data_IF_269970717656
#
_entry.id   IF_269970717656
#
_cell.length_a   1.000
_cell.length_b   1.000
_cell.length_c   1.000
_cell.angle_alpha   90.00
_cell.angle_beta   90.00
_cell.angle_gamma   90.00
#
_symmetry.space_group_name_H-M   'P 1'
#
loop_
_entity.id
_entity.type
_entity.pdbx_description
1 polymer ?
#
# COMPACT_ATOMS: atom_id res chain seq x y z
N UNK A 1 -8.26 6.80 7.85
CA UNK A 1 -8.99 6.82 6.71
C UNK A 1 -8.25 6.62 5.66
N UNK A 2 -8.90 6.40 4.33
CA UNK A 2 -8.50 6.11 3.07
C UNK A 2 -9.43 6.91 1.97
N UNK A 3 -8.70 7.26 0.84
CA UNK A 3 -9.36 7.87 -0.21
C UNK A 3 -9.39 7.17 -1.35
N UNK A 4 -10.20 6.39 -2.27
CA UNK A 4 -10.30 6.07 -3.60
C UNK A 4 -10.35 7.01 -4.50
N UNK A 5 -9.48 6.56 -5.11
CA UNK A 5 -9.58 7.28 -6.86
C UNK A 5 -9.25 6.61 -8.04
N UNK A 6 -10.09 6.70 -9.04
CA UNK A 6 -9.91 5.87 -10.08
C UNK A 6 -9.12 6.80 -11.00
N UNK A 7 -7.93 6.25 -11.89
CA UNK A 7 -7.38 6.91 -12.98
C UNK A 7 -7.21 6.05 -13.97
N UNK A 8 -6.76 6.71 -14.99
CA UNK A 8 -6.75 6.07 -16.16
C UNK A 8 -5.59 5.98 -16.87
N UNK A 9 -4.49 4.94 -16.87
CA UNK A 9 -3.51 5.15 -17.72
C UNK A 9 -3.39 4.21 -18.99
N UNK A 10 -2.83 4.77 -19.39
CA UNK A 10 -2.54 4.61 -21.71
C UNK A 10 -4.20 3.58 -21.77
N UNK A 11 -5.62 4.49 -21.21
CA UNK A 11 -6.72 4.03 -21.89
C UNK A 11 -7.29 3.11 -20.68
N UNK A 12 -6.60 2.12 -20.09
CA UNK A 12 -6.99 1.41 -18.56
C UNK A 12 -6.86 2.17 -17.44
N UNK A 13 -8.07 1.54 -16.89
CA UNK A 13 -8.74 2.19 -15.43
C UNK A 13 -8.32 1.29 -14.46
N UNK A 14 -7.46 2.25 -13.43
CA UNK A 14 -6.71 1.21 -12.42
C UNK A 14 -7.22 2.43 -11.44
N UNK A 15 -7.45 1.71 -10.34
CA UNK A 15 -7.89 2.13 -8.83
C UNK A 15 -6.90 2.30 -8.07
N UNK A 16 -6.36 3.53 -7.22
CA UNK A 16 -5.44 3.79 -6.21
C UNK A 16 -6.79 3.97 -5.04
N UNK A 17 -5.79 3.39 -3.71
CA UNK A 17 -6.26 3.49 -2.69
C UNK A 17 -5.28 4.15 -1.81
N UNK A 18 -4.85 5.57 -1.17
CA UNK A 18 -4.69 5.50 -0.43
C UNK A 18 -4.64 5.37 0.93
N UNK A 19 -4.06 5.53 2.04
CA UNK A 19 -4.73 5.41 3.46
C UNK A 19 -3.31 5.42 4.49
N UNK A 20 -4.14 6.38 5.26
CA UNK A 20 -3.48 6.34 6.61
C UNK A 20 -4.28 5.54 7.50
N UNK A 21 -3.97 4.52 8.10
CA UNK A 21 -4.51 3.95 9.48
C UNK A 21 -4.42 3.90 10.72
N UNK A 22 -5.08 3.82 11.56
CA UNK A 22 -5.31 4.18 13.06
C UNK A 22 -3.60 3.69 14.04
N UNK A 23 -3.23 4.37 14.98
CA UNK A 23 -2.21 3.74 15.81
C UNK A 23 -2.67 2.38 17.02
N UNK A 24 -4.31 2.74 16.56
CA UNK A 24 -4.84 1.59 17.35
C UNK A 24 -5.14 0.32 16.93
N UNK A 25 -4.76 -1.09 17.23
CA UNK A 25 -4.37 -2.41 16.33
C UNK A 25 -6.31 -3.10 15.98
N UNK A 26 -6.68 -2.64 16.96
CA UNK A 26 -8.42 -2.86 16.90
C UNK A 26 -9.03 -1.67 15.85
N UNK A 27 -8.93 -1.13 16.11
CA UNK A 27 -8.95 0.16 14.61
C UNK A 27 -8.62 0.22 13.05
N UNK A 28 -7.27 -0.38 13.44
CA UNK A 28 -6.87 -0.79 11.69
C UNK A 28 -7.27 -1.59 11.64
N UNK A 29 -7.34 -2.42 12.20
CA UNK A 29 -8.13 -3.92 11.62
C UNK A 29 -9.76 -3.75 11.13
N UNK A 30 -10.29 -2.77 11.87
CA UNK A 30 -11.72 -2.40 11.42
C UNK A 30 -11.89 -1.54 10.40
N UNK A 31 -10.76 -0.45 10.28
CA UNK A 31 -10.55 0.44 8.78
C UNK A 31 -10.00 -0.57 7.98
N UNK A 32 -9.60 -1.76 8.02
CA UNK A 32 -8.81 -2.66 7.00
C UNK A 32 -10.30 -3.21 6.23
N UNK A 33 -11.14 -4.06 7.07
CA UNK A 33 -11.96 -4.09 7.13
C UNK A 33 -13.24 -3.55 6.21
N UNK A 34 -13.32 -2.56 6.70
CA UNK A 34 -13.83 -1.27 5.74
C UNK A 34 -13.64 -1.19 4.24
N UNK A 35 -12.51 -1.01 4.20
CA UNK A 35 -11.70 -0.33 2.89
C UNK A 35 -12.22 -2.11 1.97
N UNK A 36 -11.67 -3.01 2.31
CA UNK A 36 -12.27 -4.31 1.67
C UNK A 36 -13.92 -4.26 1.06
N UNK A 37 -14.38 -4.43 2.06
CA UNK A 37 -16.09 -3.97 1.70
C UNK A 37 -16.40 -2.83 0.99
N UNK A 38 -15.47 -1.55 0.80
CA UNK A 38 -15.99 -0.48 0.06
C UNK A 38 -15.23 -1.04 -1.57
N UNK A 39 -14.49 -1.75 -1.33
CA UNK A 39 -13.52 -2.38 -2.45
C UNK A 39 -14.61 -3.85 -3.76
N UNK A 40 -14.90 -4.26 -2.50
CA UNK A 40 -15.76 -5.18 -2.68
C UNK A 40 -17.40 -4.97 -3.39
N UNK A 41 -17.65 -3.93 -3.22
CA UNK A 41 -19.27 -3.40 -3.37
C UNK A 41 -18.84 -2.49 -4.55
N UNK A 42 -17.81 -2.40 -5.07
CA UNK A 42 -17.26 -1.62 -6.48
C UNK A 42 -16.95 -2.44 -7.61
N UNK A 43 -17.32 -1.75 -8.87
CA UNK A 43 -16.85 -2.88 -10.32
C UNK A 43 -15.34 -3.38 -10.22
N UNK A 44 -14.89 -4.52 -10.40
CA UNK A 44 -13.35 -4.94 -10.46
C UNK A 44 -12.50 -4.21 -10.86
N UNK A 45 -11.47 -3.78 -10.67
CA UNK A 45 -10.52 -2.99 -11.62
C UNK A 45 -8.81 -3.06 -10.74
N UNK A 46 -7.63 -3.33 -11.92
CA UNK A 46 -6.78 -3.47 -11.51
C UNK A 46 -6.65 -2.17 -9.97
N UNK A 47 -6.03 -2.74 -8.74
CA UNK A 47 -6.14 -1.85 -7.26
C UNK A 47 -4.55 -1.93 -6.99
N UNK A 48 -3.69 -0.68 -6.49
CA UNK A 48 -2.86 -0.61 -5.74
C UNK A 48 -3.29 0.07 -4.10
N UNK A 49 -2.95 -0.28 -3.65
CA UNK A 49 -2.99 0.29 -1.82
C UNK A 49 -1.87 0.39 -1.61
N UNK A 50 -1.73 1.90 -1.63
CA UNK A 50 -0.98 2.32 -0.27
C UNK A 50 -0.77 3.33 0.69
N UNK A 51 0.31 3.30 1.56
CA UNK A 51 -0.42 4.21 2.76
C UNK A 51 0.71 3.96 3.92
N UNK A 52 0.57 4.84 5.22
CA UNK A 52 0.67 4.33 6.41
C UNK A 52 -0.27 3.39 7.07
N UNK A 53 0.07 2.18 7.29
CA UNK A 53 -0.59 1.34 7.40
C UNK A 53 -0.66 0.94 9.51
N UNK A 54 0.03 1.82 9.79
CA UNK A 54 0.69 1.74 11.04
C UNK A 54 1.19 0.52 11.87
N UNK A 55 1.38 -0.38 11.06
CA UNK A 55 1.32 -1.87 11.13
C UNK A 55 2.43 -2.53 11.52
N UNK A 56 3.18 -2.84 12.67
CA UNK A 56 4.30 -3.25 13.05
C UNK A 56 4.50 -4.94 12.62
N UNK A 57 3.35 -4.93 12.26
CA UNK A 57 3.45 -6.88 11.92
C UNK A 57 4.39 -7.06 10.55
N UNK A 58 4.70 -7.95 10.05
CA UNK A 58 5.02 -8.18 8.87
C UNK A 58 4.31 -8.80 8.23
N UNK A 59 3.08 -9.69 8.46
CA UNK A 59 2.27 -10.53 7.88
C UNK A 59 0.97 -10.73 8.51
N UNK A 60 0.80 -10.05 9.88
CA UNK A 60 -0.18 -10.42 10.55
C UNK A 60 -0.76 -9.00 10.68
N UNK A 61 -2.07 -8.97 12.21
CA UNK A 61 -2.70 -7.31 12.48
C UNK A 61 -3.36 -7.44 11.07
N UNK A 62 -3.58 -6.15 11.07
CA UNK A 62 -5.06 -5.44 9.84
C UNK A 62 -4.23 -5.89 8.66
N UNK A 63 -3.14 -6.37 7.87
CA UNK A 63 -2.24 -7.22 6.61
C UNK A 63 -3.37 -8.02 6.24
N UNK A 64 -4.17 -8.90 7.67
CA UNK A 64 -4.85 -10.12 7.13
C UNK A 64 -6.18 -9.84 6.28
N UNK A 65 -6.87 -8.72 6.28
CA UNK A 65 -7.76 -8.23 5.94
C UNK A 65 -7.86 -8.01 3.93
N UNK A 66 -5.80 -7.77 3.76
CA UNK A 66 -5.51 -7.42 2.43
C UNK A 66 -5.35 -8.57 1.67
N UNK A 67 -5.01 -10.02 2.68
CA UNK A 67 -3.72 -10.54 1.85
C UNK A 67 -4.61 -11.41 1.14
N UNK A 68 -5.84 -11.88 1.01
CA UNK A 68 -7.21 -12.97 0.07
C UNK A 68 -6.83 -12.00 -1.42
N UNK A 69 -6.59 -11.01 -1.39
CA UNK A 69 -6.40 -10.21 -2.56
C UNK A 69 -5.35 -9.37 -3.19
N UNK A 70 -4.51 -9.29 -2.18
CA UNK A 70 -3.24 -8.47 -2.90
C UNK A 70 -1.88 -8.68 -2.19
N UNK A 71 -1.05 -8.64 -2.83
CA UNK A 71 0.24 -9.10 -2.60
C UNK A 71 0.93 -7.81 -2.50
N UNK A 72 1.72 -7.88 -1.27
CA UNK A 72 2.92 -6.91 -0.90
C UNK A 72 3.83 -6.68 -1.71
N UNK A 73 4.39 -5.84 -2.04
CA UNK A 73 5.53 -5.21 -2.90
C UNK A 73 6.43 -5.20 -1.70
N UNK A 74 7.49 -5.88 -2.12
CA UNK A 74 9.12 -6.43 -1.10
C UNK A 74 9.86 -4.62 -0.87
N UNK A 75 9.21 -4.27 0.47
CA UNK A 75 10.17 -3.21 0.67
C UNK A 75 10.86 -2.96 1.89
N UNK A 76 12.34 -2.24 1.93
CA UNK A 76 12.81 -1.87 3.16
C UNK A 76 11.95 -0.98 4.23
N UNK A 77 12.56 -1.20 5.97
CA UNK A 77 11.80 -0.50 6.81
C UNK A 77 11.63 0.87 6.21
N UNK A 78 11.14 1.37 6.58
CA UNK A 78 10.92 3.72 6.32
C UNK A 78 10.69 4.07 7.43
N UNK A 79 10.17 3.79 8.43
CA UNK A 79 10.47 4.39 9.97
C UNK A 79 11.16 4.09 10.66
N UNK A 80 11.62 4.98 11.43
CA UNK A 80 11.95 5.95 11.71
C UNK A 80 13.00 6.63 10.61
N UNK A 81 12.87 7.54 9.68
CA UNK A 81 13.98 8.13 8.72
C UNK A 81 15.33 8.09 8.92
N UNK A 82 15.43 8.37 10.22
CA UNK A 82 17.38 8.50 10.45
C UNK A 82 17.46 7.18 11.15
N UNK A 83 16.88 6.09 11.64
CA UNK A 83 17.05 4.86 12.08
C UNK A 83 15.90 3.68 11.56
N UNK A 84 16.11 3.47 10.66
CA UNK A 84 14.27 2.71 10.11
C UNK A 84 14.25 1.40 10.46
N UNK A 85 13.37 1.04 11.39
CA UNK A 85 13.28 -0.32 11.82
C UNK A 85 11.69 -1.03 11.69
N UNK A 86 11.09 -0.17 11.21
CA UNK A 86 9.17 -0.35 11.31
C UNK A 86 8.68 -0.31 9.49
N UNK A 87 8.35 -1.48 8.94
CA UNK A 87 7.85 -1.52 7.73
C UNK A 87 6.31 -0.79 7.95
N UNK A 88 6.13 0.55 7.91
CA UNK A 88 4.59 0.99 8.48
C UNK A 88 4.18 1.27 7.06
N UNK A 89 5.01 1.88 6.07
CA UNK A 89 4.45 2.45 4.81
C UNK A 89 4.31 1.25 3.88
N UNK A 90 3.73 0.82 2.95
CA UNK A 90 3.44 -0.61 2.30
C UNK A 90 2.16 0.09 1.26
N UNK A 91 3.04 -0.77 0.02
CA UNK A 91 2.30 -0.87 -1.16
C UNK A 91 1.64 -2.52 -1.53
N UNK A 92 0.59 -2.56 -1.72
CA UNK A 92 -0.24 -3.87 -1.76
C UNK A 92 -0.80 -3.74 -3.64
N UNK A 93 -0.82 -4.68 -4.26
CA UNK A 93 -0.91 -4.92 -5.40
C UNK A 93 -2.10 -6.03 -5.59
N UNK A 94 -2.81 -5.56 -6.78
CA UNK A 94 -4.17 -6.61 -7.15
C UNK A 94 -2.94 -7.66 -8.25
N UNK A 95 -3.83 -9.02 -8.53
CA UNK A 95 -2.91 -10.21 -9.53
C UNK A 95 -2.68 -9.54 -10.74
N UNK A 96 -3.69 -8.26 -11.27
CA UNK A 96 -3.00 -7.03 -12.45
C UNK A 96 -1.69 -7.19 -12.27
N UNK A 97 -0.39 -6.86 -11.52
CA UNK A 97 0.08 -6.20 -11.42
C UNK A 97 1.33 -7.09 -11.36
N UNK A 98 2.69 -6.84 -11.92
CA UNK A 98 3.87 -7.43 -11.77
C UNK A 98 4.83 -6.26 -10.73
N UNK A 99 5.57 -6.84 -10.14
CA UNK A 99 6.84 -5.81 -9.18
C UNK A 99 7.74 -5.86 -10.11
N UNK A 100 7.95 -4.70 -10.83
CA UNK A 100 9.50 -4.80 -11.55
C UNK A 100 10.44 -4.24 -10.51
N UNK A 101 10.30 -3.55 -9.85
CA UNK A 101 11.30 -2.71 -8.96
C UNK A 101 10.66 -2.10 -7.79
N UNK A 102 11.56 -2.26 -6.87
CA UNK A 102 10.56 -1.22 -5.33
C UNK A 102 11.70 -0.98 -4.62
N UNK A 103 11.32 -0.03 -3.05
CA UNK A 103 12.48 0.35 -2.67
C UNK A 103 12.06 1.65 -1.77
N UNK A 104 12.89 2.21 -0.95
CA UNK A 104 12.89 3.22 0.15
C UNK A 104 14.14 4.06 -0.21
N UNK A 105 13.25 5.57 -0.45
CA UNK A 105 14.21 6.24 -1.18
C UNK A 105 15.07 7.09 0.48
N UNK A 106 16.40 7.11 0.30
CA UNK A 106 17.49 7.66 1.31
C UNK A 106 18.22 8.48 0.91
N UNK A 107 17.94 9.79 1.16
CA UNK A 107 18.92 11.16 0.91
C UNK A 107 18.76 11.91 2.14
N UNK A 108 19.94 12.61 2.11
CA UNK A 108 20.22 13.70 3.26
C UNK A 108 18.27 14.39 3.65
N UNK A 109 18.21 15.19 2.49
CA UNK A 109 16.77 15.54 2.57
C UNK A 109 15.97 14.90 3.08
N UNK A 110 15.72 13.61 2.36
CA UNK A 110 14.90 12.42 2.77
C UNK A 110 14.95 12.24 4.10
N UNK A 111 15.94 12.19 4.93
CA UNK A 111 16.08 11.52 6.55
C UNK A 111 15.49 12.81 7.54
N UNK A 112 15.64 13.74 6.72
CA UNK A 112 15.39 15.07 7.38
C UNK A 112 13.70 16.21 7.33
N UNK A 113 13.54 15.49 5.98
CA UNK A 113 12.31 16.20 5.64
C UNK A 113 10.45 15.45 6.18
N UNK A 114 10.91 14.50 7.03
CA UNK A 114 9.74 13.65 7.84
C UNK A 114 10.72 12.55 8.48
N UNK A 115 9.81 12.08 9.12
CA UNK A 115 10.19 10.80 10.42
C UNK A 115 9.70 9.82 9.36
N UNK A 116 9.31 9.77 8.33
CA UNK A 116 9.06 8.41 7.56
C UNK A 116 10.01 8.69 6.18
N UNK A 117 10.35 7.91 5.47
CA UNK A 117 10.99 8.23 4.23
C UNK A 117 10.17 7.48 3.64
N UNK A 118 10.56 7.82 2.09
CA UNK A 118 9.25 7.89 0.99
C UNK A 118 9.81 6.35 0.23
N UNK A 119 8.64 5.96 -0.19
CA UNK A 119 8.55 4.37 -0.58
C UNK A 119 8.40 3.98 -1.69
N UNK A 120 8.75 3.70 -2.94
CA UNK A 120 8.33 3.42 -4.49
C UNK A 120 7.90 2.03 -4.87
N UNK A 121 7.22 1.82 -5.68
CA UNK A 121 7.54 0.86 -6.76
C UNK A 121 6.84 1.12 -8.21
N UNK A 122 7.78 0.09 -9.28
CA UNK A 122 7.59 -0.06 -10.18
C UNK A 122 6.62 -0.97 -10.79
N UNK A 123 5.77 -0.79 -11.60
CA UNK A 123 4.69 -1.92 -11.65
C UNK A 123 4.12 -2.09 -12.89
N UNK A 124 4.39 -3.02 -13.92
CA UNK A 124 3.96 -3.31 -14.90
C UNK A 124 1.81 -3.94 -15.09
N UNK A 125 1.56 -3.42 -15.85
CA UNK A 125 0.10 -4.14 -15.65
C UNK A 125 0.26 -5.16 -16.53
N UNK A 126 -0.35 -6.30 -16.14
CA UNK A 126 -0.47 -7.84 -17.03
C UNK A 126 -1.78 -8.03 -18.08
N UNK A 127 -1.45 -8.25 -19.42
CA UNK A 127 -2.52 -8.50 -20.26
C UNK A 127 -3.55 -9.53 -19.86
N UNK A 128 -3.52 -10.44 -19.10
CA UNK A 128 -3.73 -11.69 -18.70
C UNK A 128 -5.02 -11.35 -18.25
N UNK A 129 -5.17 -9.97 -17.20
CA UNK A 129 -6.26 -9.38 -16.40
C UNK A 129 -7.31 -8.77 -16.38
N UNK A 130 -7.03 -8.15 -17.64
CA UNK A 130 -7.87 -6.61 -18.61
C UNK A 130 -9.04 -7.54 -19.50
#
# INVERSE_FOLDING_TARGET
GAVIAEVRIRGIRVRIVAMHLDLSGLWRRRQARAIISALEARRPLPTILMGDLNEWSLHGGCLRAFAAGFAQVPLEPSFHSRRPLARLDRIMVSPHFRVMASGVHRSATARVASDHLPVWADLELTDAHV
#
